data_IF_674993182963
#
_entry.id   IF_674993182963
#
_cell.length_a   1.000
_cell.length_b   1.000
_cell.length_c   1.000
_cell.angle_alpha   90.00
_cell.angle_beta   90.00
_cell.angle_gamma   90.00
#
_symmetry.space_group_name_H-M   'P 1'
#
loop_
_entity.id
_entity.type
_entity.pdbx_description
1 polymer ?
#
# COMPACT_ATOMS: atom_id res chain seq x y z
N UNK A 1 21.54 9.24 -6.41
CA UNK A 1 21.15 9.25 -8.23
C UNK A 1 19.41 9.61 -8.19
N UNK A 2 18.82 10.20 -8.40
CA UNK A 2 17.13 10.32 -8.90
C UNK A 2 16.70 9.27 -9.26
N UNK A 3 15.85 8.30 -8.39
CA UNK A 3 14.81 7.67 -8.45
C UNK A 3 13.70 7.97 -9.37
N UNK A 4 13.47 7.71 -10.92
CA UNK A 4 12.04 7.20 -11.24
C UNK A 4 11.32 6.55 -10.85
N UNK A 5 10.17 7.17 -9.71
CA UNK A 5 8.80 6.39 -9.12
C UNK A 5 7.93 5.78 -10.27
N UNK A 6 7.50 4.66 -10.50
CA UNK A 6 6.26 4.43 -11.29
C UNK A 6 5.17 3.55 -10.17
N UNK A 7 4.10 4.26 -10.19
CA UNK A 7 2.88 3.39 -9.88
C UNK A 7 2.47 2.38 -10.53
N UNK A 8 2.64 0.92 -10.20
CA UNK A 8 2.42 -0.25 -11.00
C UNK A 8 1.27 -0.92 -9.94
N UNK A 9 0.20 -0.33 -10.91
CA UNK A 9 -1.66 -0.74 -10.66
C UNK A 9 -1.89 -2.04 -10.87
N UNK A 10 -1.62 -2.62 -9.79
CA UNK A 10 -1.71 -4.26 -9.26
C UNK A 10 -3.66 -3.90 -8.85
N UNK A 11 -4.04 -5.22 -8.72
CA UNK A 11 -5.24 -5.78 -7.97
C UNK A 11 -5.08 -6.50 -6.65
N UNK A 12 -4.89 -5.75 -5.77
CA UNK A 12 -4.48 -6.07 -4.52
C UNK A 12 -6.03 -6.80 -3.36
N UNK A 13 -5.59 -8.00 -2.92
CA UNK A 13 -6.35 -8.43 -2.16
C UNK A 13 -6.10 -8.53 -0.60
N UNK A 14 -6.83 -8.52 0.03
CA UNK A 14 -6.49 -8.38 1.67
C UNK A 14 -7.78 -9.40 2.84
N UNK A 15 -7.46 -9.48 3.61
CA UNK A 15 -8.47 -9.70 4.69
C UNK A 15 -9.80 -9.22 4.49
N UNK A 16 -9.69 -7.97 4.11
CA UNK A 16 -11.19 -7.03 3.96
C UNK A 16 -12.30 -7.60 2.62
N UNK A 17 -11.00 -7.89 1.76
CA UNK A 17 -11.54 -8.22 0.58
C UNK A 17 -12.01 -9.80 0.41
N UNK A 18 -11.46 -10.56 1.64
CA UNK A 18 -12.13 -11.89 1.57
C UNK A 18 -13.14 -12.16 2.52
N UNK A 19 -13.09 -11.27 3.63
CA UNK A 19 -14.53 -11.13 4.40
C UNK A 19 -15.46 -10.57 3.65
N UNK A 20 -15.37 -10.03 2.94
CA UNK A 20 -16.70 -9.31 2.05
C UNK A 20 -17.22 -10.95 0.39
N UNK A 21 -16.01 -11.14 -0.15
CA UNK A 21 -16.23 -12.09 -1.18
C UNK A 21 -16.94 -13.40 -0.35
N UNK A 22 -16.56 -14.04 0.99
CA UNK A 22 -17.15 -15.32 2.13
C UNK A 22 -18.47 -14.72 2.37
N UNK A 23 -18.69 -13.55 2.78
CA UNK A 23 -19.95 -12.88 3.16
C UNK A 23 -21.26 -12.80 1.75
N UNK A 24 -20.80 -12.50 0.56
CA UNK A 24 -21.45 -12.80 -0.44
C UNK A 24 -21.71 -14.04 -0.91
N UNK A 25 -20.83 -15.03 -0.93
CA UNK A 25 -21.09 -16.47 -1.10
C UNK A 25 -22.12 -16.87 0.07
N UNK A 26 -22.13 -17.08 1.40
CA UNK A 26 -22.38 -17.18 2.35
C UNK A 26 -24.23 -16.75 2.42
N UNK A 27 -24.32 -15.50 1.51
CA UNK A 27 -25.43 -15.21 1.38
C UNK A 27 -26.31 -15.53 -0.08
N UNK A 28 -25.65 -16.24 -0.98
CA UNK A 28 -25.42 -16.92 -2.32
C UNK A 28 -26.26 -15.63 -3.13
N UNK A 29 -25.03 -14.38 -2.91
CA UNK A 29 -25.00 -13.45 -4.27
C UNK A 29 -23.43 -13.75 -5.05
N UNK A 30 -24.07 -13.82 -6.41
CA UNK A 30 -23.50 -13.64 -7.35
C UNK A 30 -22.39 -12.54 -7.63
N UNK A 31 -22.99 -11.12 -6.75
CA UNK A 31 -22.52 -9.86 -6.53
C UNK A 31 -21.57 -10.17 -5.30
N UNK A 32 -20.51 -9.53 -5.17
CA UNK A 32 -19.60 -8.56 -4.14
C UNK A 32 -19.35 -7.54 -4.29
N UNK A 33 -19.10 -6.65 -3.33
CA UNK A 33 -18.42 -5.10 -3.12
C UNK A 33 -17.57 -5.51 -2.33
N UNK A 34 -16.39 -4.84 -3.74
CA UNK A 34 -14.67 -5.54 -2.79
C UNK A 34 -14.13 -3.83 -3.10
N UNK A 35 -12.61 -3.95 -2.50
CA UNK A 35 -11.78 -3.14 -3.13
C UNK A 35 -10.59 -3.95 -3.11
N UNK A 36 -10.13 -3.05 -4.35
CA UNK A 36 -8.50 -4.32 -5.05
C UNK A 36 -7.73 -3.11 -4.88
N UNK A 37 -7.90 -1.97 -3.98
CA UNK A 37 -7.01 -0.85 -3.67
C UNK A 37 -6.69 -0.07 -2.60
N UNK A 38 -7.11 -1.27 -1.66
CA UNK A 38 -6.67 -1.13 -0.23
C UNK A 38 -7.76 -0.64 0.38
N UNK A 39 -9.06 -0.63 -0.23
CA UNK A 39 -10.11 0.91 0.43
C UNK A 39 -10.13 2.01 0.25
N UNK A 40 -9.27 2.57 -0.72
CA UNK A 40 -8.95 3.85 -1.82
C UNK A 40 -10.48 3.71 -2.51
N UNK A 41 -11.27 2.49 -3.42
CA UNK A 41 -12.41 2.38 -4.11
C UNK A 41 -12.62 1.16 -4.15
N UNK A 42 -14.25 0.99 -3.97
CA UNK A 42 -14.84 -0.26 -4.36
C UNK A 42 -15.51 -0.47 -5.87
N UNK A 43 -15.58 -1.68 -6.04
CA UNK A 43 -16.38 -2.12 -7.09
C UNK A 43 -17.34 -2.96 -6.94
N UNK A 44 -18.37 -3.77 -7.78
CA UNK A 44 -18.93 -4.46 -7.45
C UNK A 44 -18.45 -5.56 -8.44
N UNK A 45 -17.88 -6.94 -7.72
CA UNK A 45 -17.53 -7.68 -8.67
C UNK A 45 -18.29 -8.94 -8.95
N UNK A 46 -17.87 -10.00 -9.83
CA UNK A 46 -19.17 -11.17 -10.28
C UNK A 46 -17.76 -12.14 -9.98
N UNK A 47 -18.80 -12.79 -8.70
CA UNK A 47 -18.12 -14.38 -7.93
C UNK A 47 -18.71 -15.13 -8.81
N UNK A 48 -18.52 -16.54 -8.97
CA UNK A 48 -19.22 -17.97 -8.92
C UNK A 48 -17.99 -18.55 -8.15
N UNK A 49 -18.78 -19.72 -7.12
CA UNK A 49 -18.21 -20.70 -6.35
C UNK A 49 -18.31 -21.89 -7.29
N UNK A 50 -17.03 -22.73 -7.06
CA UNK A 50 -16.90 -24.04 -8.38
C UNK A 50 -16.26 -24.87 -7.33
N UNK A 51 -16.37 -25.45 -6.47
CA UNK A 51 -16.16 -26.60 -4.96
C UNK A 51 -15.48 -25.90 -3.80
N UNK A 52 -13.89 -25.52 -4.42
CA UNK A 52 -12.68 -25.07 -3.49
C UNK A 52 -11.98 -23.79 -4.43
N UNK A 53 -13.02 -22.88 -5.88
CA UNK A 53 -12.28 -21.94 -6.33
C UNK A 53 -13.53 -21.37 -6.25
N UNK A 54 -12.92 -19.79 -5.96
CA UNK A 54 -13.68 -18.63 -6.31
C UNK A 54 -13.20 -18.07 -7.09
N UNK A 55 -13.82 -17.90 -8.12
CA UNK A 55 -13.64 -17.12 -9.48
C UNK A 55 -14.07 -15.82 -9.15
N UNK A 56 -12.91 -14.44 -9.19
CA UNK A 56 -13.61 -13.31 -8.84
C UNK A 56 -13.38 -12.24 -10.22
N UNK A 57 -14.47 -12.15 -11.00
CA UNK A 57 -13.78 -11.69 -12.27
C UNK A 57 -12.86 -12.68 -13.24
N UNK A 58 -11.83 -12.85 -13.73
CA UNK A 58 -11.16 -13.08 -14.30
C UNK A 58 -10.05 -14.06 -13.39
N UNK A 59 -10.15 -13.83 -12.10
CA UNK A 59 -9.34 -14.20 -11.38
C UNK A 59 -9.44 -15.80 -10.77
N UNK A 60 -8.27 -16.92 -10.53
CA UNK A 60 -9.04 -17.83 -9.77
C UNK A 60 -8.13 -18.51 -8.73
N UNK A 61 -9.50 -17.51 -7.00
CA UNK A 61 -9.30 -17.69 -5.73
C UNK A 61 -9.25 -18.76 -5.14
N UNK A 62 -8.25 -19.70 -4.11
CA UNK A 62 -8.45 -20.67 -3.39
C UNK A 62 -9.23 -20.13 -2.42
N UNK A 63 -10.06 -21.21 -2.14
CA UNK A 63 -10.82 -20.67 -0.49
C UNK A 63 -10.89 -20.90 -0.05
N UNK A 64 -9.41 -21.76 0.80
CA UNK A 64 -8.54 -21.64 1.50
C UNK A 64 -7.53 -20.70 1.92
N UNK A 65 -7.23 -20.10 0.27
CA UNK A 65 -6.22 -18.62 0.60
C UNK A 65 -7.31 -17.39 1.37
N UNK A 66 -8.56 -17.49 0.80
CA UNK A 66 -9.69 -16.88 1.25
C UNK A 66 -9.95 -16.30 3.09
N UNK A 67 -9.84 -18.05 3.37
CA UNK A 67 -10.40 -17.92 4.71
C UNK A 67 -8.34 -18.10 5.86
N UNK A 68 -7.43 -18.21 5.13
CA UNK A 68 -6.36 -17.90 5.66
C UNK A 68 -5.84 -15.87 5.73
N UNK A 69 -6.57 -15.34 4.92
CA UNK A 69 -7.05 -14.17 4.91
C UNK A 69 -7.71 -13.44 5.80
N UNK A 70 -9.06 -14.31 6.47
CA UNK A 70 -9.55 -13.59 7.28
C UNK A 70 -8.49 -13.28 8.19
N UNK A 71 -7.88 -14.18 8.43
CA UNK A 71 -6.93 -14.38 9.86
C UNK A 71 -5.50 -13.45 9.79
N UNK A 72 -5.40 -12.90 8.93
CA UNK A 72 -3.97 -12.54 8.56
C UNK A 72 -4.53 -10.67 8.13
N UNK A 73 -3.13 -10.04 8.21
CA UNK A 73 -3.36 -9.08 7.84
C UNK A 73 -2.22 -8.34 6.58
N UNK A 74 -1.65 -9.48 5.80
CA UNK A 74 -1.11 -9.79 4.71
C UNK A 74 -2.11 -9.33 3.56
N UNK A 75 -0.93 -8.78 2.72
CA UNK A 75 -1.57 -7.93 1.18
C UNK A 75 -1.23 -9.15 0.46
N UNK A 76 -1.85 -9.56 -0.62
CA UNK A 76 -1.57 -10.16 -1.86
C UNK A 76 -2.31 -9.65 -3.03
N UNK A 77 -1.26 -9.96 -3.85
CA UNK A 77 -1.20 -9.17 -5.57
C UNK A 77 -2.24 -10.33 -6.63
N UNK A 78 -2.81 -9.55 -7.34
CA UNK A 78 -3.52 -10.51 -8.47
C UNK A 78 -2.66 -10.15 -9.48
N UNK A 79 -2.16 -10.94 -10.35
CA UNK A 79 -0.85 -11.23 -11.67
C UNK A 79 -0.71 -12.08 -12.33
N UNK A 80 -1.15 -11.93 -13.55
CA UNK A 80 -0.76 -13.16 -14.65
C UNK A 80 -1.41 -14.56 -14.27
N UNK A 81 -2.54 -14.55 -13.52
CA UNK A 81 -3.47 -15.43 -13.00
C UNK A 81 -2.41 -16.29 -11.98
N UNK A 82 -1.79 -15.54 -11.09
CA UNK A 82 -1.13 -16.14 -9.80
C UNK A 82 -1.69 -15.06 -9.07
N UNK A 83 -2.02 -15.14 -7.88
CA UNK A 83 -1.71 -15.03 -6.32
C UNK A 83 -0.52 -14.83 -5.42
N UNK A 84 -0.07 -13.56 -5.49
CA UNK A 84 1.73 -13.61 -4.96
C UNK A 84 1.50 -12.98 -3.70
N UNK A 85 2.19 -13.22 -2.55
CA UNK A 85 2.03 -11.73 -1.49
C UNK A 85 2.90 -10.83 -1.67
N UNK A 86 2.75 -9.87 -1.71
CA UNK A 86 3.37 -8.57 -1.34
C UNK A 86 4.46 -8.59 -0.28
N UNK A 87 5.22 -9.44 -0.09
CA UNK A 87 6.70 -9.72 0.15
C UNK A 87 7.49 -10.56 -0.06
N UNK A 88 9.00 -9.74 0.05
CA UNK A 88 10.17 -10.81 -0.63
C UNK A 88 11.28 -10.45 0.61
N UNK A 89 11.49 -11.13 0.36
CA UNK A 89 13.47 -11.04 1.07
C UNK A 89 14.28 -10.19 0.11
N UNK A 90 15.58 -9.68 0.74
CA UNK A 90 16.27 -9.01 -0.44
C UNK A 90 17.05 -8.16 0.84
N UNK A 91 18.39 -8.42 0.66
CA UNK A 91 20.14 -7.83 1.70
C UNK A 91 19.67 -8.05 2.71
N UNK A 92 19.41 -9.54 3.08
CA UNK A 92 19.42 -9.54 4.48
C UNK A 92 18.35 -9.38 5.02
N UNK A 93 16.91 -8.90 4.39
CA UNK A 93 15.82 -8.04 5.02
C UNK A 93 14.69 -8.57 4.75
N UNK A 94 13.25 -9.35 5.42
CA UNK A 94 12.15 -9.31 4.76
C UNK A 94 11.03 -8.22 4.83
N UNK A 95 10.86 -7.92 3.82
CA UNK A 95 9.90 -6.70 3.41
C UNK A 95 8.27 -7.39 3.47
N UNK A 96 7.74 -6.63 3.58
CA UNK A 96 5.80 -6.83 3.64
C UNK A 96 5.06 -5.67 3.80
N UNK A 97 4.09 -5.57 2.91
CA UNK A 97 3.25 -5.03 2.90
C UNK A 97 1.51 -5.29 4.08
N UNK A 98 1.33 -4.69 4.89
CA UNK A 98 0.33 -5.26 5.74
C UNK A 98 -0.68 -3.84 6.23
N UNK A 99 -2.03 -4.13 5.86
CA UNK A 99 -2.88 -4.24 5.78
C UNK A 99 -3.36 -3.80 7.30
N UNK A 100 -3.72 -2.40 8.05
CA UNK A 100 -4.45 -1.88 9.17
C UNK A 100 -5.65 -1.52 9.81
N UNK A 101 -5.96 -1.25 8.73
CA UNK A 101 -7.90 -0.99 8.59
C UNK A 101 -8.50 -1.52 6.99
N UNK A 102 -9.70 -1.31 7.53
CA UNK A 102 -10.24 -2.06 5.52
C UNK A 102 -10.09 -0.54 4.89
N UNK A 103 -10.30 0.72 5.46
CA UNK A 103 -10.40 1.96 4.46
C UNK A 103 -9.33 2.78 4.89
N UNK A 104 -7.59 2.67 5.12
CA UNK A 104 -6.54 3.13 5.73
C UNK A 104 -5.45 2.43 4.99
N UNK A 105 -4.77 3.70 4.58
CA UNK A 105 -3.10 3.01 4.41
C UNK A 105 -2.40 1.82 4.62
N UNK A 106 -2.00 1.11 4.22
CA UNK A 106 -1.25 -0.25 5.11
C UNK A 106 0.35 0.33 5.29
N UNK A 107 0.83 -0.48 6.61
CA UNK A 107 2.20 -0.25 6.94
C UNK A 107 3.36 -1.50 6.02
N UNK A 108 4.37 -0.63 5.94
CA UNK A 108 5.36 -1.34 5.72
C UNK A 108 5.81 -2.18 7.07
N UNK A 109 6.22 -3.05 6.46
CA UNK A 109 6.69 -4.63 8.17
C UNK A 109 8.64 -4.51 7.40
N UNK A 110 8.89 -4.37 8.24
CA UNK A 110 11.07 -4.59 7.90
C UNK A 110 11.10 -5.81 9.17
N UNK A 111 11.43 -6.93 8.69
CA UNK A 111 11.69 -7.92 10.00
C UNK A 111 11.03 -8.05 11.26
N UNK A 112 9.86 -8.07 10.38
CA UNK A 112 8.58 -8.17 11.98
C UNK A 112 8.09 -6.51 12.13
N UNK A 113 8.77 -5.60 11.93
CA UNK A 113 8.55 -4.50 12.91
C UNK A 113 8.32 -3.58 11.61
N UNK A 114 7.39 -3.09 12.65
CA UNK A 114 6.26 -1.66 11.48
C UNK A 114 7.24 -0.48 11.55
N UNK A 115 7.11 -0.07 10.29
CA UNK A 115 7.92 1.30 9.61
C UNK A 115 6.50 2.67 10.28
N UNK A 116 5.68 2.40 10.73
CA UNK A 116 4.79 3.48 10.75
C UNK A 116 3.82 3.56 12.03
N UNK A 117 3.61 4.27 12.53
CA UNK A 117 2.71 4.27 13.59
C UNK A 117 1.54 3.73 13.36
N UNK A 118 0.94 3.11 13.70
CA UNK A 118 -0.40 1.99 14.21
C UNK A 118 -1.45 1.96 14.70
N UNK A 119 -0.70 2.68 15.87
CA UNK A 119 -1.87 2.56 17.40
C UNK A 119 -2.26 3.59 17.64
N UNK A 120 -3.55 3.88 17.65
CA UNK A 120 -4.44 4.93 17.75
C UNK A 120 -4.37 5.83 16.86
N UNK A 121 -4.10 5.82 15.39
CA UNK A 121 -3.83 6.21 14.43
C UNK A 121 -3.60 5.09 13.12
N UNK A 122 -3.83 5.87 12.16
CA UNK A 122 -3.11 5.14 10.65
C UNK A 122 -2.15 5.63 10.69
N UNK A 123 -1.67 4.91 9.74
CA UNK A 123 -0.42 5.54 8.93
C UNK A 123 -0.38 6.81 7.93
N UNK A 124 -1.46 7.08 7.29
CA UNK A 124 -1.90 7.92 7.15
C UNK A 124 -2.08 9.45 7.54
N UNK A 125 -3.01 9.19 8.19
CA UNK A 125 -2.62 9.77 9.29
C UNK A 125 -2.08 11.18 10.05
N UNK A 126 -1.14 9.80 10.49
CA UNK A 126 0.25 10.09 11.28
C UNK A 126 0.87 10.84 10.59
N UNK A 127 0.91 10.60 9.38
CA UNK A 127 2.00 11.73 8.37
C UNK A 127 1.37 13.07 7.71
N UNK A 128 -0.05 12.93 7.83
CA UNK A 128 -0.79 14.50 7.82
C UNK A 128 -0.18 15.34 9.26
N UNK A 129 -0.49 14.65 10.51
CA UNK A 129 -0.08 15.13 11.71
C UNK A 129 1.42 15.16 11.21
N UNK A 130 2.40 15.16 10.84
CA UNK A 130 3.70 15.12 11.07
C UNK A 130 3.79 16.62 10.26
N UNK A 131 2.82 16.43 8.85
CA UNK A 131 3.09 17.30 8.06
C UNK A 131 2.67 18.90 8.52
N UNK A 132 1.28 18.58 9.52
CA UNK A 132 0.84 19.89 10.18
C UNK A 132 1.56 20.53 10.79
N UNK A 133 2.33 19.59 11.82
CA UNK A 133 3.25 20.35 13.25
C UNK A 133 3.95 20.81 12.40
N UNK A 134 5.04 20.22 11.52
CA UNK A 134 6.12 20.95 10.38
C UNK A 134 5.77 22.37 9.82
N UNK A 135 4.44 22.82 9.97
CA UNK A 135 3.96 23.86 8.89
C UNK A 135 4.16 24.16 8.03
N UNK A 136 3.71 22.82 7.07
CA UNK A 136 4.10 22.95 5.80
C UNK A 136 2.54 23.42 4.81
N UNK A 137 2.67 24.19 3.86
CA UNK A 137 2.31 25.11 3.62
C UNK A 137 2.63 25.63 2.20
N UNK A 138 1.74 26.03 1.30
CA UNK A 138 1.83 26.59 -0.04
C UNK A 138 3.26 26.91 -0.40
N UNK A 139 4.01 26.85 -1.24
CA UNK A 139 4.88 27.29 -1.76
C UNK A 139 5.99 27.35 -1.39
N UNK A 140 6.49 26.17 -0.01
CA UNK A 140 7.54 25.45 0.60
C UNK A 140 8.09 24.55 -0.19
N UNK A 141 9.23 24.49 0.56
CA UNK A 141 10.19 23.79 -0.51
C UNK A 141 10.45 22.75 0.86
N UNK A 142 10.20 21.09 0.56
CA UNK A 142 10.12 20.33 1.90
C UNK A 142 11.31 19.15 1.47
N UNK A 143 12.28 19.36 2.13
CA UNK A 143 12.94 18.02 2.64
C UNK A 143 12.21 16.87 3.64
N UNK A 144 11.86 15.38 3.01
CA UNK A 144 11.62 14.02 3.80
C UNK A 144 12.68 13.24 3.23
N UNK A 145 12.85 12.95 4.47
CA UNK A 145 13.82 12.01 5.02
C UNK A 145 13.42 10.57 5.39
N UNK A 146 13.81 9.42 4.77
CA UNK A 146 13.16 7.83 4.75
C UNK A 146 11.46 7.59 4.33
N UNK A 147 11.83 8.58 3.15
CA UNK A 147 10.64 8.25 1.98
C UNK A 147 10.07 6.82 2.14
N UNK A 148 9.64 5.84 2.61
CA UNK A 148 9.20 5.09 2.97
C UNK A 148 8.11 4.63 2.11
N UNK A 149 7.15 4.82 2.10
CA UNK A 149 5.91 4.64 1.59
C UNK A 149 4.88 6.05 0.97
N UNK A 150 5.81 6.58 1.23
CA UNK A 150 5.76 8.06 0.83
C UNK A 150 4.58 8.86 1.76
N UNK A 151 4.13 8.70 2.56
CA UNK A 151 2.92 9.24 2.99
C UNK A 151 3.22 10.86 3.40
N UNK A 152 4.44 10.98 4.12
CA UNK A 152 4.94 12.28 4.70
C UNK A 152 4.97 13.22 3.15
N UNK A 153 5.77 12.81 2.36
CA UNK A 153 6.35 13.73 0.74
C UNK A 153 4.81 13.57 -0.38
N UNK A 154 4.04 12.71 -0.22
CA UNK A 154 2.75 13.24 -0.31
C UNK A 154 2.04 13.96 0.01
N UNK A 155 1.56 14.11 1.39
CA UNK A 155 0.89 14.70 2.20
C UNK A 155 1.09 16.43 2.24
N UNK A 156 2.70 16.56 2.03
CA UNK A 156 3.66 17.67 2.10
C UNK A 156 3.09 18.46 0.37
N UNK A 157 3.17 17.56 -0.54
CA UNK A 157 2.67 17.99 -1.61
C UNK A 157 1.49 18.32 -1.73
N UNK A 158 0.91 17.83 -1.24
CA UNK A 158 -0.75 18.24 -1.44
C UNK A 158 -1.35 19.19 -0.28
N UNK A 159 -0.36 19.36 0.72
CA UNK A 159 -0.59 21.19 1.53
C UNK A 159 0.14 21.97 0.58
N UNK A 160 0.41 21.72 -0.52
CA UNK A 160 0.67 23.15 -1.69
C UNK A 160 2.26 23.00 -1.43
N UNK A 161 3.50 22.44 -1.11
CA UNK A 161 4.51 22.40 -1.36
C UNK A 161 4.94 22.50 -2.38
N UNK A 162 5.86 23.76 -3.00
CA UNK A 162 6.25 24.02 -4.21
C UNK A 162 6.97 22.64 -4.83
N UNK A 163 8.00 22.25 -3.71
CA UNK A 163 8.65 21.11 -4.20
C UNK A 163 8.66 20.36 -2.72
N UNK A 164 9.16 18.87 -3.15
CA UNK A 164 9.51 17.87 -2.11
C UNK A 164 10.48 17.00 -2.47
N UNK A 165 11.85 17.29 -2.24
CA UNK A 165 13.14 16.46 -1.84
C UNK A 165 12.90 15.78 -0.93
N UNK A 166 12.71 13.38 -1.28
CA UNK A 166 12.23 12.77 -0.33
C UNK A 166 13.85 11.90 -0.80
N UNK A 167 14.76 11.24 0.20
CA UNK A 167 15.42 10.14 0.37
C UNK A 167 15.39 8.79 0.80
N UNK A 168 15.43 8.38 -0.10
CA UNK A 168 15.30 6.94 0.91
C UNK A 168 16.64 5.90 0.45
N UNK A 169 16.92 5.58 1.58
CA UNK A 169 18.47 4.65 1.55
C UNK A 169 18.46 3.09 1.01
N UNK A 170 16.86 2.76 1.14
CA UNK A 170 16.76 1.38 0.88
C UNK A 170 15.73 1.11 -0.04
N UNK A 171 16.57 0.71 -1.56
CA UNK A 171 15.45 0.51 -2.84
C UNK A 171 14.71 -0.42 -2.84
N UNK A 172 14.45 -1.38 -1.98
CA UNK A 172 13.42 -2.43 -1.11
C UNK A 172 12.34 -2.06 -1.07
N UNK A 173 11.99 -0.90 -0.41
CA UNK A 173 11.21 -0.01 0.16
C UNK A 173 10.35 0.61 -0.65
N UNK A 174 11.24 1.55 -1.88
CA UNK A 174 10.58 1.84 -2.93
C UNK A 174 9.91 0.99 -3.75
N UNK A 175 10.14 -0.46 -3.88
CA UNK A 175 9.38 -1.35 -4.72
C UNK A 175 8.47 -1.82 -4.01
N UNK A 176 8.49 -1.71 -2.81
CA UNK A 176 6.76 -2.18 -2.18
C UNK A 176 5.98 -1.33 -2.21
N UNK A 177 6.46 0.57 -2.48
CA UNK A 177 5.81 1.85 -2.54
C UNK A 177 5.62 1.72 -3.63
N UNK A 178 6.06 0.86 -4.97
CA UNK A 178 5.53 0.86 -6.23
C UNK A 178 4.45 -0.18 -6.41
N UNK A 179 4.25 -0.97 -5.46
CA UNK A 179 2.96 -1.55 -5.78
C UNK A 179 1.53 -1.25 -4.99
N UNK A 180 2.25 -0.15 -3.93
CA UNK A 180 0.88 0.14 -2.73
C UNK A 180 0.06 1.69 -3.56
N UNK A 181 -0.89 1.12 -3.40
CA UNK A 181 -2.24 1.84 -3.99
C UNK A 181 -1.83 3.41 -3.33
N UNK A 182 -2.14 3.49 -2.55
CA UNK A 182 -1.52 4.73 -1.17
C UNK A 182 -0.42 5.53 -1.27
N UNK A 183 0.55 4.84 -2.11
CA UNK A 183 1.91 5.16 -2.51
C UNK A 183 1.71 5.94 -3.85
N UNK A 184 0.93 6.13 -4.91
CA UNK A 184 0.74 6.04 -6.44
C UNK A 184 0.76 7.93 -5.94
N UNK A 185 1.01 8.43 -5.16
CA UNK A 185 1.15 10.27 -5.01
C UNK A 185 2.78 10.11 -5.23
N UNK A 186 3.49 9.92 -5.46
CA UNK A 186 4.94 9.48 -5.13
C UNK A 186 5.27 9.90 -6.66
N UNK A 187 3.90 9.85 -7.62
CA UNK A 187 4.39 10.45 -8.99
C UNK A 187 4.14 11.78 -9.04
N UNK A 188 3.87 12.45 -8.41
CA UNK A 188 3.49 13.79 -8.54
C UNK A 188 4.92 14.19 -8.99
N UNK A 189 4.68 15.40 -10.06
CA UNK A 189 6.05 15.86 -10.37
C UNK A 189 7.07 16.60 -9.68
N UNK A 190 6.19 17.71 -8.44
CA UNK A 190 7.01 18.22 -7.31
C UNK A 190 7.55 17.18 -6.68
N UNK A 191 8.07 15.69 -6.35
CA UNK A 191 7.97 15.07 -5.52
C UNK A 191 9.46 14.04 -6.18
N UNK A 192 10.98 14.46 -5.82
CA UNK A 192 11.42 14.05 -6.27
C UNK A 192 12.63 13.09 -5.45
N UNK A 193 12.29 11.95 -6.00
CA UNK A 193 12.88 10.71 -4.75
C UNK A 193 14.50 10.55 -5.08
N UNK A 194 15.48 10.47 -4.62
CA UNK A 194 16.90 10.21 -4.37
C UNK A 194 17.42 8.79 -3.27
N UNK A 195 17.85 7.89 -4.14
CA UNK A 195 18.35 6.82 -3.70
C UNK A 195 19.83 7.12 -3.16
N UNK A 196 19.64 7.18 -1.81
CA UNK A 196 21.10 7.16 -1.21
C UNK A 196 20.91 7.35 0.26
N UNK A 197 22.05 7.40 0.92
CA UNK A 197 21.72 7.73 2.61
C UNK A 197 22.06 9.53 2.68
N UNK A 198 21.28 9.66 3.30
CA UNK A 198 20.53 11.31 3.90
C UNK A 198 22.07 12.03 4.57
N UNK A 199 22.92 11.03 4.90
CA UNK A 199 23.76 12.29 5.33
C UNK A 199 25.00 12.40 4.48
N UNK A 200 24.79 11.96 2.99
CA UNK A 200 26.13 12.25 2.32
C UNK A 200 25.04 13.15 1.34
N UNK A 201 23.93 13.73 1.45
CA UNK A 201 22.88 14.82 0.33
C UNK A 201 22.77 16.14 1.57
N UNK A 202 23.04 15.83 2.26
CA UNK A 202 22.35 17.13 3.21
C UNK A 202 23.05 17.74 4.04
#
# INVERSE_FOLDING_TARGET
>A
MEYKYTYHRKKLISRYTAIKIIEALNTRRDIAKVSFDLGISEEDVEIANRDSIVIVNEFEIEMELLRELIDSNDVYCLEDGEIVKVAFYADGNYYKLRCVAEKAAPTLEINGIHMHRITGVTPWEDALMKVKAAKVHKGLEVLDVCTGLGYTAIASANMGASSVISIEKDINVLKIAEINPWSRGLENDRIKIIVEDAAKVV
#
